data_IF_122433260702
#
_entry.id   IF_122433260702
#
_cell.length_a   1.000
_cell.length_b   1.000
_cell.length_c   1.000
_cell.angle_alpha   90.00
_cell.angle_beta   90.00
_cell.angle_gamma   90.00
#
_symmetry.space_group_name_H-M   'P 1'
#
loop_
_entity.id
_entity.type
_entity.pdbx_description
1 polymer ?
#
# COMPACT_ATOMS: atom_id res chain seq x y z
N UNK A 1 -13.06 8.99 8.62
CA UNK A 1 -11.57 8.90 8.73
C UNK A 1 -11.25 8.55 7.01
N UNK A 2 -9.57 9.04 6.98
CA UNK A 2 -9.09 8.66 6.01
C UNK A 2 -8.86 7.20 5.51
N UNK A 3 -9.16 6.72 4.54
CA UNK A 3 -8.88 4.89 4.39
C UNK A 3 -7.47 5.00 3.48
N UNK A 4 -6.50 4.74 4.03
CA UNK A 4 -5.63 4.12 2.93
C UNK A 4 -5.61 3.05 2.50
N UNK A 5 -4.67 2.58 1.28
CA UNK A 5 -5.05 1.31 0.68
C UNK A 5 -3.58 1.20 0.22
N UNK A 6 -2.94 0.13 -0.27
CA UNK A 6 -1.71 -0.17 -0.49
C UNK A 6 -2.14 -0.74 -2.51
N UNK A 7 -1.75 -0.39 -3.41
CA UNK A 7 -1.88 -0.34 -4.98
C UNK A 7 -0.65 -0.91 -5.32
N UNK A 8 -0.58 -1.82 -6.35
CA UNK A 8 0.04 -2.27 -7.37
C UNK A 8 0.04 -1.90 -8.71
N UNK A 9 0.68 -1.03 -9.27
CA UNK A 9 0.32 -0.32 -10.55
C UNK A 9 -1.65 0.34 -10.42
N UNK A 10 -2.39 -0.41 -10.78
CA UNK A 10 -4.08 0.33 -10.99
C UNK A 10 -4.69 -0.84 -10.32
N UNK A 11 -4.40 -1.50 -9.24
CA UNK A 11 -4.92 -3.18 -8.43
C UNK A 11 -4.86 -2.18 -7.03
N UNK A 12 -6.16 -2.46 -6.46
CA UNK A 12 -5.73 -2.65 -5.26
C UNK A 12 -5.39 -3.55 -4.74
N UNK A 13 -4.36 -3.87 -3.35
CA UNK A 13 -3.88 -5.05 -3.05
C UNK A 13 -4.43 -5.05 -1.70
N UNK A 14 -3.89 -4.47 -0.64
CA UNK A 14 -3.88 -4.63 0.62
C UNK A 14 -4.92 -2.78 1.06
N UNK A 15 -6.14 -3.00 2.61
CA UNK A 15 -6.66 -1.74 3.00
C UNK A 15 -7.85 -2.13 3.36
N UNK A 16 -8.84 -1.45 3.58
CA UNK A 16 -8.73 0.06 4.38
C UNK A 16 -7.43 -0.02 6.07
N UNK A 17 -6.59 0.72 5.50
CA UNK A 17 -5.77 1.02 6.47
C UNK A 17 -6.11 2.57 7.30
N UNK A 18 -6.52 2.75 8.42
CA UNK A 18 -6.75 3.83 9.51
C UNK A 18 -5.62 4.82 8.92
N UNK A 19 -4.17 4.96 9.11
CA UNK A 19 -3.21 5.86 8.90
C UNK A 19 -1.94 5.27 7.54
N UNK A 20 -2.03 6.56 7.01
CA UNK A 20 -0.98 6.57 6.17
C UNK A 20 0.47 5.65 6.31
N UNK A 21 1.19 5.69 7.27
CA UNK A 21 1.93 4.90 7.89
C UNK A 21 1.52 3.71 8.08
N UNK A 22 0.51 2.87 8.19
CA UNK A 22 0.75 1.58 8.23
C UNK A 22 0.40 1.05 6.88
N UNK A 23 -0.26 1.97 5.83
CA UNK A 23 -0.16 1.35 4.34
C UNK A 23 0.84 1.67 3.85
N UNK A 24 1.73 2.50 4.68
CA UNK A 24 2.87 2.55 3.80
C UNK A 24 4.44 1.63 4.02
N UNK A 25 4.12 1.53 6.00
CA UNK A 25 5.10 -0.01 6.12
C UNK A 25 4.39 -1.05 5.24
N UNK A 26 3.40 -1.43 5.06
CA UNK A 26 3.26 -2.76 4.88
C UNK A 26 3.32 -2.30 2.87
N UNK A 27 3.02 -1.87 2.15
CA UNK A 27 3.83 -1.26 0.56
C UNK A 27 5.77 -1.57 0.88
N UNK A 28 6.40 -1.02 1.67
CA UNK A 28 7.59 -0.80 1.73
C UNK A 28 8.12 -2.27 1.97
N UNK A 29 7.44 -3.26 2.92
CA UNK A 29 7.85 -4.93 3.19
C UNK A 29 6.91 -5.65 2.48
N UNK A 30 6.19 -5.24 1.16
CA UNK A 30 5.74 -6.31 -0.50
C UNK A 30 6.72 -5.36 -1.50
N UNK A 31 7.60 -4.11 -1.20
CA UNK A 31 8.45 -4.16 -2.04
C UNK A 31 9.77 -4.86 -1.77
N UNK A 32 10.13 -4.86 -0.30
CA UNK A 32 10.79 -5.71 -0.14
C UNK A 32 11.27 -7.24 -0.29
N UNK A 33 9.74 -7.60 -0.82
CA UNK A 33 9.76 -9.15 -0.52
C UNK A 33 9.50 -9.55 -2.09
N UNK A 34 8.47 -8.70 -3.26
CA UNK A 34 8.84 -8.98 -4.20
C UNK A 34 9.62 -7.84 -5.15
N UNK A 35 10.93 -8.51 -6.03
CA UNK A 35 11.58 -8.07 -6.59
C UNK A 35 10.58 -7.76 -8.13
N UNK A 36 10.35 -6.38 -8.23
CA UNK A 36 10.02 -6.04 -9.64
C UNK A 36 8.63 -5.67 -9.36
N UNK A 37 8.16 -5.39 -8.38
CA UNK A 37 6.34 -5.01 -7.93
C UNK A 37 6.70 -3.72 -7.57
N UNK A 38 5.73 -2.54 -7.96
CA UNK A 38 5.97 -1.19 -7.34
C UNK A 38 4.57 -0.74 -6.30
N UNK A 39 4.89 -1.14 -5.04
CA UNK A 39 4.17 -0.89 -4.63
C UNK A 39 3.58 0.64 -3.83
N UNK A 40 2.76 1.10 -4.15
CA UNK A 40 2.38 2.47 -3.79
C UNK A 40 1.22 2.64 -3.01
N UNK A 41 1.09 3.58 -2.18
CA UNK A 41 0.06 4.24 -1.20
C UNK A 41 -0.71 5.30 -1.64
N UNK A 42 -2.28 4.68 -1.53
CA UNK A 42 -2.98 5.90 -2.18
C UNK A 42 -4.36 5.93 -1.04
N UNK A 43 -4.96 7.30 -0.79
CA UNK A 43 -6.05 7.96 0.12
C UNK A 43 -7.50 7.75 -0.95
N UNK A 44 -8.54 6.73 -0.38
CA UNK A 44 -9.82 7.39 -0.96
C UNK A 44 -10.59 8.13 0.24
#
# INVERSE_FOLDING_TARGET
MSDYYVMVGSREVEGPFEDRKSAKRRADELNMNEVGTNYTVRKQ
#
